data_IF_735055541518
#
_entry.id   IF_735055541518
#
_cell.length_a   1.000
_cell.length_b   1.000
_cell.length_c   1.000
_cell.angle_alpha   90.00
_cell.angle_beta   90.00
_cell.angle_gamma   90.00
#
_symmetry.space_group_name_H-M   'P 1'
#
loop_
_entity.id
_entity.type
_entity.pdbx_description
1 polymer ?
#
# COMPACT_ATOMS: atom_id res chain seq x y z
N UNK A 1 -26.84 5.37 -6.03
CA UNK A 1 -27.61 4.64 -6.57
C UNK A 1 -26.68 3.72 -5.77
N UNK A 2 -25.10 3.89 -6.25
CA UNK A 2 -24.32 2.75 -4.97
C UNK A 2 -24.20 2.51 -3.47
N UNK A 3 -24.25 3.58 -3.42
CA UNK A 3 -24.44 3.85 -1.93
C UNK A 3 -25.58 3.67 -0.77
N UNK A 4 -26.69 3.83 -1.36
CA UNK A 4 -27.99 3.32 -1.08
C UNK A 4 -28.42 2.26 -1.40
N UNK A 5 -27.59 0.92 -2.52
CA UNK A 5 -27.70 -0.39 -2.42
C UNK A 5 -26.36 -0.74 -1.08
N UNK A 6 -25.90 0.30 -0.61
CA UNK A 6 -24.64 -0.32 0.01
C UNK A 6 -25.45 -0.02 1.89
N UNK A 7 -26.20 0.69 1.90
CA UNK A 7 -26.69 0.77 3.29
C UNK A 7 -28.08 0.08 3.93
N UNK A 8 -28.81 -0.38 2.52
CA UNK A 8 -29.57 -1.56 2.66
C UNK A 8 -29.47 -2.67 2.57
N UNK A 9 -28.88 -3.06 1.96
CA UNK A 9 -28.20 -4.42 1.46
C UNK A 9 -27.01 -5.05 2.30
N UNK A 10 -26.36 -4.52 2.42
CA UNK A 10 -24.96 -5.17 3.24
C UNK A 10 -24.18 -5.76 1.59
N UNK A 11 -24.27 -4.93 0.35
CA UNK A 11 -23.97 -5.22 -0.66
C UNK A 11 -22.52 -4.23 -0.66
N UNK A 12 -21.33 -4.50 -1.32
CA UNK A 12 -20.36 -3.32 -1.60
C UNK A 12 -19.05 -4.09 -2.59
N UNK A 13 -19.31 -3.53 -3.52
CA UNK A 13 -18.01 -4.20 -5.01
C UNK A 13 -17.13 -3.13 -5.13
N UNK A 14 -16.09 -3.32 -4.99
CA UNK A 14 -15.23 -2.27 -5.39
C UNK A 14 -14.68 -2.40 -6.47
N UNK A 15 -13.89 -1.94 -7.68
CA UNK A 15 -12.97 -2.00 -8.85
C UNK A 15 -12.04 -1.13 -7.91
N UNK A 16 -10.59 -1.98 -8.13
CA UNK A 16 -9.11 -1.49 -8.25
C UNK A 16 -8.02 -1.96 -9.50
N UNK A 17 -7.26 -0.53 -9.59
CA UNK A 17 -6.22 -1.20 -10.06
C UNK A 17 -4.86 -0.60 -9.42
N UNK A 18 -3.44 -0.83 -9.54
CA UNK A 18 -2.78 -1.16 -8.60
C UNK A 18 -1.38 -0.95 -9.72
N UNK A 19 -0.30 -0.86 -9.16
CA UNK A 19 1.03 -0.87 -10.21
C UNK A 19 0.75 -2.14 -10.87
N UNK A 20 0.57 -3.76 -10.33
CA UNK A 20 1.14 -4.76 -10.68
C UNK A 20 -0.48 -5.51 -11.24
N UNK A 21 -1.58 -4.98 -11.07
CA UNK A 21 -2.73 -5.53 -12.08
C UNK A 21 -4.08 -4.49 -11.32
N UNK A 22 -4.88 -5.56 -11.92
CA UNK A 22 -6.37 -4.63 -11.74
C UNK A 22 -7.64 -6.14 -11.14
N UNK A 23 -8.39 -5.65 -10.12
CA UNK A 23 -9.40 -6.71 -9.51
C UNK A 23 -10.89 -5.93 -9.06
N UNK A 24 -11.49 -6.63 -8.24
CA UNK A 24 -12.53 -6.54 -8.30
C UNK A 24 -12.92 -7.37 -6.61
N UNK A 25 -13.06 -6.54 -5.92
CA UNK A 25 -13.82 -6.97 -4.60
C UNK A 25 -14.76 -6.44 -4.55
N UNK A 26 -15.68 -8.03 -3.75
CA UNK A 26 -16.89 -7.90 -3.30
C UNK A 26 -17.22 -8.40 -1.76
N UNK A 27 -18.34 -7.99 -1.43
CA UNK A 27 -18.81 -8.14 -0.21
C UNK A 27 -20.26 -8.52 -0.04
N UNK A 28 -20.71 -9.51 0.71
CA UNK A 28 -22.25 -9.12 0.94
C UNK A 28 -22.78 -10.52 1.91
N UNK A 29 -24.03 -10.11 2.30
CA UNK A 29 -24.50 -11.53 3.14
C UNK A 29 -25.18 -12.34 2.22
N UNK A 30 -25.59 -13.59 2.49
CA UNK A 30 -25.84 -14.97 1.41
C UNK A 30 -27.64 -14.39 1.10
N UNK A 31 -28.03 -13.15 1.58
CA UNK A 31 -29.17 -12.72 1.17
C UNK A 31 -29.20 -12.17 -0.07
N UNK A 32 -28.49 -11.63 -0.31
CA UNK A 32 -27.84 -10.62 -1.33
C UNK A 32 -26.54 -10.34 -1.88
N UNK A 33 -26.81 -12.16 -2.22
CA UNK A 33 -25.32 -12.99 -3.19
C UNK A 33 -25.64 -12.49 -4.43
N UNK A 34 -26.81 -12.47 -5.20
CA UNK A 34 -27.33 -12.02 -6.79
C UNK A 34 -26.63 -10.78 -7.13
N UNK A 35 -27.20 -9.68 -5.70
CA UNK A 35 -27.32 -8.21 -5.91
C UNK A 35 -25.39 -7.93 -5.91
N UNK A 36 -24.44 -8.65 -5.24
CA UNK A 36 -23.18 -8.88 -5.36
C UNK A 36 -22.59 -9.13 -6.35
N UNK A 37 -23.27 -10.35 -7.34
CA UNK A 37 -22.67 -11.19 -8.51
C UNK A 37 -23.48 -9.95 -9.57
N UNK A 38 -24.40 -9.02 -9.62
CA UNK A 38 -24.50 -7.88 -10.49
C UNK A 38 -23.85 -6.93 -10.26
N UNK A 39 -23.50 -6.62 -9.16
CA UNK A 39 -22.37 -5.24 -9.25
C UNK A 39 -21.04 -5.37 -9.50
N UNK A 40 -20.95 -7.02 -9.42
CA UNK A 40 -19.40 -7.44 -10.37
C UNK A 40 -19.47 -7.01 -11.59
N UNK A 41 -20.47 -7.84 -12.12
CA UNK A 41 -20.46 -7.98 -13.39
C UNK A 41 -20.70 -5.87 -14.25
N UNK A 42 -21.41 -5.72 -13.82
CA UNK A 42 -21.77 -4.21 -14.08
C UNK A 42 -20.05 -3.07 -13.83
N UNK A 43 -19.58 -4.07 -13.40
CA UNK A 43 -17.96 -3.14 -13.52
C UNK A 43 -17.19 -3.64 -14.62
N UNK A 44 -17.39 -4.75 -14.88
CA UNK A 44 -16.62 -5.87 -16.12
C UNK A 44 -17.75 -4.34 -17.18
N UNK A 45 -18.90 -4.35 -17.36
CA UNK A 45 -19.97 -4.46 -18.70
C UNK A 45 -20.19 -2.89 -19.09
N UNK A 46 -20.53 -2.23 -17.83
CA UNK A 46 -21.39 -0.94 -17.56
C UNK A 46 -20.90 -0.20 -16.80
N UNK A 47 -19.55 0.29 -17.01
CA UNK A 47 -19.15 1.93 -15.93
C UNK A 47 -19.16 2.98 -16.52
N UNK A 48 -20.79 3.49 -15.70
CA UNK A 48 -21.03 4.79 -15.50
C UNK A 48 -20.41 5.99 -14.97
N UNK A 49 -19.29 6.76 -15.28
CA UNK A 49 -18.49 7.66 -15.15
C UNK A 49 -19.20 8.95 -15.50
N UNK A 50 -19.86 9.88 -15.17
CA UNK A 50 -20.32 11.05 -14.96
C UNK A 50 -19.40 12.22 -15.36
N UNK A 51 -19.20 13.38 -16.12
CA UNK A 51 -18.04 14.65 -15.78
C UNK A 51 -18.01 14.89 -14.44
N UNK A 52 -19.05 15.13 -13.74
CA UNK A 52 -19.22 15.66 -12.52
C UNK A 52 -18.37 14.99 -11.45
N UNK A 53 -18.37 13.59 -11.77
CA UNK A 53 -17.55 12.76 -10.69
C UNK A 53 -16.21 13.23 -10.93
N UNK A 54 -15.61 13.40 -12.14
CA UNK A 54 -14.08 13.40 -12.42
C UNK A 54 -13.89 15.13 -11.93
N UNK A 55 -14.72 16.09 -11.94
CA UNK A 55 -14.38 17.42 -12.00
C UNK A 55 -14.14 17.19 -10.17
N UNK A 56 -15.07 16.81 -9.75
CA UNK A 56 -15.24 16.54 -8.32
C UNK A 56 -13.71 15.82 -7.68
N UNK A 57 -13.25 14.62 -8.46
CA UNK A 57 -12.26 14.11 -8.13
C UNK A 57 -11.26 14.89 -8.45
N UNK A 58 -11.04 15.47 -9.09
CA UNK A 58 -9.71 16.23 -9.50
C UNK A 58 -9.89 17.46 -9.01
N UNK A 59 -10.97 18.24 -8.59
CA UNK A 59 -11.06 19.25 -7.53
C UNK A 59 -10.15 18.51 -6.44
N UNK A 60 -11.21 17.75 -5.58
CA UNK A 60 -10.35 17.46 -4.73
C UNK A 60 -9.09 17.11 -4.32
N UNK A 61 -8.06 16.76 -5.31
CA UNK A 61 -7.08 15.82 -5.68
C UNK A 61 -5.69 17.37 -5.79
N UNK A 62 -6.43 18.36 -6.25
CA UNK A 62 -6.28 19.52 -6.34
C UNK A 62 -5.44 19.84 -4.69
N UNK A 63 -6.59 20.48 -4.45
CA UNK A 63 -7.20 21.00 -2.42
C UNK A 63 -6.46 20.25 -1.80
N UNK A 64 -6.15 19.04 -2.19
CA UNK A 64 -4.96 17.59 -0.98
C UNK A 64 -3.48 18.04 -1.14
N UNK A 65 -3.58 18.23 -2.77
CA UNK A 65 -2.28 18.31 -2.89
C UNK A 65 -1.69 20.07 -2.65
N UNK A 66 -2.73 21.16 -2.41
CA UNK A 66 -2.04 22.38 -2.13
C UNK A 66 -1.83 22.43 -0.51
N UNK A 67 -2.95 21.56 0.32
CA UNK A 67 -2.76 21.60 1.98
C UNK A 67 -1.49 20.59 1.74
N UNK A 68 -1.29 19.61 1.33
CA UNK A 68 -0.02 19.16 1.39
C UNK A 68 1.59 19.37 1.05
N UNK A 69 1.13 20.75 0.09
CA UNK A 69 2.39 21.53 -0.22
C UNK A 69 2.78 22.91 0.85
N UNK A 70 1.73 23.18 1.87
CA UNK A 70 1.69 23.91 3.05
C UNK A 70 2.44 23.08 4.13
N UNK A 71 2.41 21.91 4.20
CA UNK A 71 2.87 21.00 4.59
C UNK A 71 4.49 21.26 5.24
N UNK A 72 5.37 21.61 6.38
CA UNK A 72 6.73 21.69 6.72
C UNK A 72 7.57 20.74 5.69
N UNK A 73 6.72 19.00 6.11
CA UNK A 73 7.13 17.97 5.96
C UNK A 73 7.28 17.86 4.50
N UNK A 74 6.43 18.48 3.56
CA UNK A 74 6.51 17.97 1.64
C UNK A 74 7.47 17.99 1.21
N UNK A 75 8.44 19.00 1.06
CA UNK A 75 10.04 18.88 0.80
C UNK A 75 10.80 17.90 0.96
N UNK A 76 10.66 17.71 2.51
CA UNK A 76 11.45 16.19 3.30
C UNK A 76 10.79 14.54 2.56
N UNK A 77 9.44 14.70 2.25
CA UNK A 77 8.54 13.40 1.77
C UNK A 77 9.23 13.33 0.56
N UNK A 78 9.03 14.52 -0.82
CA UNK A 78 9.84 15.03 -1.90
C UNK A 78 10.92 14.16 -2.16
N UNK A 79 12.21 14.84 -1.39
CA UNK A 79 13.38 14.50 -1.53
C UNK A 79 13.68 12.84 -0.93
N UNK A 80 12.97 12.81 -0.13
CA UNK A 80 12.73 11.26 0.51
C UNK A 80 12.62 10.14 -0.83
N UNK A 81 11.49 10.37 -1.29
CA UNK A 81 10.82 9.64 -2.73
C UNK A 81 12.30 9.81 -3.58
N UNK A 82 12.29 10.97 -4.00
CA UNK A 82 13.14 10.93 -5.21
C UNK A 82 14.60 10.09 -4.63
N UNK A 83 15.26 10.01 -3.66
CA UNK A 83 16.46 9.40 -3.13
C UNK A 83 16.11 7.92 -3.40
N UNK A 84 14.84 7.56 -2.91
CA UNK A 84 14.90 6.46 -2.78
C UNK A 84 14.28 5.82 -3.80
N UNK A 85 13.68 6.27 -4.77
CA UNK A 85 13.05 5.51 -6.16
C UNK A 85 14.16 5.71 -7.20
N UNK A 86 15.34 6.67 -6.89
CA UNK A 86 16.11 7.22 -7.96
C UNK A 86 15.44 8.61 -8.77
N UNK A 87 15.32 9.32 -8.60
CA UNK A 87 14.28 10.07 -9.17
C UNK A 87 13.36 9.94 -10.45
N UNK A 88 13.19 8.28 -10.28
CA UNK A 88 12.33 7.60 -11.60
C UNK A 88 10.99 8.38 -11.56
N UNK A 89 10.13 8.69 -12.37
CA UNK A 89 9.17 9.55 -12.78
C UNK A 89 8.05 9.30 -12.69
N UNK A 90 7.88 7.87 -12.80
CA UNK A 90 6.38 6.65 -12.16
C UNK A 90 6.26 6.72 -10.33
N UNK A 91 6.88 7.04 -9.65
CA UNK A 91 7.28 7.30 -8.78
C UNK A 91 6.99 8.68 -7.83
N UNK A 92 6.63 9.58 -8.98
CA UNK A 92 6.86 11.21 -8.26
C UNK A 92 5.43 11.23 -7.61
N UNK A 93 4.98 11.98 -6.73
CA UNK A 93 3.73 12.73 -6.80
C UNK A 93 2.92 13.63 -7.55
N UNK A 94 2.30 12.99 -8.07
CA UNK A 94 1.31 14.19 -9.38
C UNK A 94 0.86 15.65 -8.98
N UNK A 95 1.15 16.36 -9.32
CA UNK A 95 1.13 17.73 -8.99
C UNK A 95 -0.38 18.37 -9.95
N UNK A 96 -0.71 19.84 -9.54
CA UNK A 96 -1.99 19.82 -10.18
C UNK A 96 -2.82 19.80 -11.13
N UNK A 97 -1.11 20.72 -12.02
CA UNK A 97 -1.23 20.01 -13.60
C UNK A 97 -1.45 19.14 -13.97
N UNK A 98 -0.96 17.90 -13.27
CA UNK A 98 -1.36 16.60 -13.40
C UNK A 98 -2.45 16.36 -13.67
N UNK A 99 -3.38 16.63 -12.22
CA UNK A 99 -4.87 16.40 -12.27
C UNK A 99 -5.40 17.36 -13.04
N UNK A 100 -4.84 18.47 -13.62
CA UNK A 100 -5.73 19.38 -14.75
C UNK A 100 -6.10 18.56 -16.38
N UNK A 101 -5.08 17.86 -16.44
CA UNK A 101 -5.16 17.13 -17.80
C UNK A 101 -5.66 15.58 -17.18
N UNK A 102 -6.40 15.33 -16.57
CA UNK A 102 -7.05 14.19 -16.78
C UNK A 102 -8.72 14.49 -17.41
N UNK A 103 -9.54 13.59 -18.27
CA UNK A 103 -9.91 13.92 -19.01
C UNK A 103 -11.31 12.97 -18.91
N UNK A 104 -12.27 12.65 -18.88
CA UNK A 104 -13.28 11.86 -18.49
C UNK A 104 -13.00 10.90 -19.90
N UNK A 105 -12.83 10.93 -21.00
CA UNK A 105 -12.63 10.07 -22.09
C UNK A 105 -11.70 9.45 -21.80
N UNK A 106 -10.30 10.03 -21.05
CA UNK A 106 -9.25 8.73 -20.86
C UNK A 106 -9.74 8.04 -19.69
N UNK A 107 -10.59 8.47 -18.45
CA UNK A 107 -10.66 7.62 -17.40
C UNK A 107 -11.82 6.43 -17.72
N UNK A 108 -12.85 6.77 -19.38
CA UNK A 108 -13.26 6.07 -19.23
C UNK A 108 -12.46 4.62 -20.11
N UNK A 109 -11.93 5.17 -20.87
CA UNK A 109 -11.20 4.60 -21.95
C UNK A 109 -9.81 3.48 -21.44
N UNK A 110 -9.32 4.42 -20.33
CA UNK A 110 -8.28 3.47 -19.63
C UNK A 110 -8.84 2.56 -18.65
N UNK A 111 -10.07 2.66 -17.95
CA UNK A 111 -11.30 1.87 -16.89
C UNK A 111 -11.65 0.12 -17.82
N UNK A 112 -11.96 0.70 -19.38
CA UNK A 112 -12.51 0.22 -20.19
C UNK A 112 -11.32 -0.84 -20.77
N UNK A 113 -10.37 -0.30 -21.26
CA UNK A 113 -8.79 -1.50 -21.42
C UNK A 113 -8.92 -2.72 -20.37
N UNK A 114 -8.84 -2.35 -18.95
CA UNK A 114 -8.11 -3.10 -18.12
C UNK A 114 -9.35 -4.14 -18.03
N UNK A 115 -11.07 -3.60 -18.04
CA UNK A 115 -11.80 -4.44 -17.00
C UNK A 115 -12.62 -5.39 -18.34
N UNK A 116 -12.24 -4.90 -20.02
CA UNK A 116 -12.41 -5.34 -20.98
C UNK A 116 -12.57 -7.07 -21.07
N UNK A 117 -11.81 -7.76 -20.38
CA UNK A 117 -11.70 -9.17 -20.56
C UNK A 117 -11.75 -9.59 -19.69
N UNK A 118 -12.73 -10.68 -18.79
CA UNK A 118 -13.42 -11.14 -17.77
C UNK A 118 -12.29 -12.65 -17.61
N UNK A 119 -12.18 -12.85 -18.93
CA UNK A 119 -11.27 -14.18 -18.67
C UNK A 119 -9.80 -14.22 -18.50
N UNK A 120 -9.53 -12.78 -18.44
CA UNK A 120 -7.45 -12.74 -17.73
C UNK A 120 -7.84 -12.42 -16.19
N UNK A 121 -8.97 -12.75 -15.68
CA UNK A 121 -9.10 -12.56 -14.24
C UNK A 121 -9.39 -14.07 -13.52
N UNK A 122 -8.85 -14.37 -12.55
CA UNK A 122 -9.08 -15.08 -11.38
C UNK A 122 -10.53 -14.61 -10.71
N UNK A 123 -10.99 -15.73 -10.16
CA UNK A 123 -12.20 -15.27 -9.46
C UNK A 123 -12.40 -16.08 -8.28
N UNK A 124 -11.86 -16.09 -6.99
CA UNK A 124 -11.59 -16.38 -5.84
C UNK A 124 -13.17 -15.84 -4.63
N UNK A 125 -13.54 -16.76 -4.46
CA UNK A 125 -15.34 -16.91 -3.53
C UNK A 125 -15.02 -17.58 -2.52
N UNK A 126 -15.05 -16.73 -1.34
CA UNK A 126 -15.04 -17.54 -0.11
C UNK A 126 -16.19 -16.99 1.37
N UNK A 127 -16.84 -17.74 1.90
CA UNK A 127 -17.69 -17.79 2.22
C UNK A 127 -18.51 -18.87 2.95
N UNK A 128 -19.71 -18.67 3.92
CA UNK A 128 -20.92 -19.82 4.43
C UNK A 128 -21.85 -20.29 2.94
N UNK A 129 -21.77 -20.59 1.92
CA UNK A 129 -22.62 -21.01 1.44
C UNK A 129 -22.28 -22.33 0.94
N UNK A 130 -23.54 -23.06 0.21
CA UNK A 130 -23.66 -24.26 -0.80
C UNK A 130 -23.43 -23.93 -2.08
N UNK A 131 -22.77 -24.99 -2.50
CA UNK A 131 -21.91 -24.61 -4.18
C UNK A 131 -23.30 -24.30 -5.28
N UNK A 132 -24.51 -25.58 -5.16
CA UNK A 132 -25.83 -25.48 -5.72
C UNK A 132 -26.21 -23.95 -5.85
N UNK A 133 -26.26 -23.38 -4.35
CA UNK A 133 -26.76 -21.83 -4.71
C UNK A 133 -26.29 -21.30 -5.44
N UNK A 134 -24.77 -20.80 -5.88
CA UNK A 134 -23.78 -20.10 -6.17
C UNK A 134 -23.59 -20.53 -7.62
N UNK A 135 -23.32 -21.35 -8.18
CA UNK A 135 -23.08 -22.04 -9.44
C UNK A 135 -24.18 -21.39 -10.17
N UNK A 136 -25.19 -21.07 -10.49
CA UNK A 136 -25.92 -20.70 -11.01
C UNK A 136 -25.55 -19.53 -11.33
N UNK A 137 -25.37 -18.36 -10.49
CA UNK A 137 -24.36 -16.88 -10.17
C UNK A 137 -23.46 -16.86 -11.23
N UNK A 138 -22.80 -17.66 -11.05
CA UNK A 138 -21.03 -17.89 -11.42
C UNK A 138 -21.12 -18.03 -12.76
N UNK A 139 -22.14 -18.87 -13.23
CA UNK A 139 -22.65 -18.84 -14.74
C UNK A 139 -23.31 -17.92 -15.26
N UNK A 140 -23.74 -17.24 -14.49
CA UNK A 140 -25.10 -16.35 -15.04
C UNK A 140 -23.86 -15.20 -15.00
N UNK A 141 -23.37 -14.18 -14.22
CA UNK A 141 -22.58 -13.35 -14.49
C UNK A 141 -21.04 -13.65 -14.49
N UNK A 142 -20.97 -14.68 -13.84
CA UNK A 142 -18.89 -14.36 -14.53
C UNK A 142 -18.96 -15.07 -15.56
N UNK A 143 -19.36 -15.97 -15.54
CA UNK A 143 -19.33 -17.38 -17.28
C UNK A 143 -19.97 -16.29 -18.49
N UNK A 144 -20.90 -15.49 -18.00
CA UNK A 144 -20.79 -14.36 -19.52
C UNK A 144 -19.97 -12.96 -19.63
N UNK A 145 -18.77 -13.10 -18.77
CA UNK A 145 -17.81 -11.81 -19.39
C UNK A 145 -17.17 -12.62 -20.23
N UNK A 146 -16.71 -11.42 -20.82
CA UNK A 146 -16.05 -11.95 -22.52
C UNK A 146 -14.66 -12.24 -22.10
N UNK A 147 -14.52 -13.10 -22.83
CA UNK A 147 -13.37 -13.71 -23.19
C UNK A 147 -11.77 -13.32 -24.64
N UNK A 148 -11.43 -13.12 -24.15
CA UNK A 148 -10.79 -12.38 -25.29
C UNK A 148 -9.48 -12.82 -25.16
N UNK A 149 -9.07 -13.35 -24.43
CA UNK A 149 -7.49 -14.03 -24.52
C UNK A 149 -6.55 -13.59 -24.60
N UNK A 150 -6.43 -11.99 -23.85
CA UNK A 150 -5.70 -11.21 -23.88
C UNK A 150 -4.25 -11.75 -23.06
N UNK A 151 -3.23 -11.20 -23.87
CA UNK A 151 -2.10 -11.57 -22.57
C UNK A 151 -1.76 -10.34 -22.64
N UNK A 152 -1.54 -9.84 -21.38
CA UNK A 152 -1.10 -8.71 -20.20
C UNK A 152 -0.10 -8.99 -19.63
N UNK A 153 1.05 -8.80 -20.65
CA UNK A 153 2.70 -9.64 -19.71
C UNK A 153 3.01 -8.28 -18.54
N UNK A 154 3.33 -8.37 -17.20
CA UNK A 154 4.19 -7.54 -16.94
C UNK A 154 5.13 -6.47 -17.49
N UNK A 155 5.19 -5.41 -17.68
CA UNK A 155 6.33 -4.68 -17.97
C UNK A 155 6.90 -4.11 -17.37
N UNK A 156 8.44 -4.25 -17.06
CA UNK A 156 9.24 -3.23 -15.81
C UNK A 156 10.04 -2.01 -16.68
N UNK A 157 9.07 -1.29 -15.91
CA UNK A 157 9.51 0.13 -16.59
C UNK A 157 11.05 0.83 -15.65
N UNK A 158 11.54 -0.11 -15.10
CA UNK A 158 13.07 0.25 -14.23
C UNK A 158 12.70 0.80 -12.89
N UNK A 159 11.47 0.73 -12.27
CA UNK A 159 11.25 1.34 -10.71
C UNK A 159 12.65 0.54 -10.12
N UNK A 160 13.41 1.27 -9.28
CA UNK A 160 14.25 0.16 -8.41
C UNK A 160 14.80 1.26 -6.98
N UNK A 161 14.40 0.77 -5.86
CA UNK A 161 15.10 0.95 -4.58
C UNK A 161 16.53 1.62 -4.30
N UNK A 162 16.84 2.60 -4.14
CA UNK A 162 18.33 2.86 -4.30
C UNK A 162 19.48 2.13 -3.17
N UNK A 163 20.65 1.30 -3.41
CA UNK A 163 21.25 1.06 -2.81
C UNK A 163 22.45 1.43 -2.22
N UNK A 164 22.16 3.14 -1.87
CA UNK A 164 23.45 3.36 -1.42
C UNK A 164 22.76 3.89 0.40
N UNK A 165 23.69 3.72 1.14
CA UNK A 165 23.68 4.03 2.41
C UNK A 165 23.34 5.53 2.04
N UNK A 166 22.17 6.09 2.53
CA UNK A 166 22.23 7.52 2.47
C UNK A 166 21.84 8.20 4.12
N UNK A 167 22.18 9.50 4.80
CA UNK A 167 21.65 10.23 5.40
C UNK A 167 21.12 11.22 4.97
N UNK A 168 19.97 11.87 5.37
CA UNK A 168 19.02 13.13 4.92
C UNK A 168 18.86 13.50 6.36
N UNK A 169 18.58 14.52 6.51
CA UNK A 169 17.94 15.50 7.92
C UNK A 169 17.62 16.67 7.09
N UNK A 170 16.35 16.99 7.54
CA UNK A 170 15.72 18.19 7.37
C UNK A 170 14.97 19.05 9.04
N UNK A 171 15.70 20.27 9.02
CA UNK A 171 15.16 20.87 10.32
C UNK A 171 14.06 22.36 10.17
N UNK A 172 13.65 21.79 10.99
CA UNK A 172 12.17 23.00 11.16
C UNK A 172 12.69 23.79 11.97
N UNK A 173 12.83 25.65 11.97
CA UNK A 173 13.40 26.43 13.21
C UNK A 173 12.40 26.02 14.43
N UNK A 174 13.22 25.95 15.63
CA UNK A 174 12.32 25.42 16.77
C UNK A 174 11.83 24.49 16.77
N UNK A 175 12.31 23.35 15.98
CA UNK A 175 11.74 22.12 16.18
C UNK A 175 11.74 21.73 17.35
N UNK A 176 10.36 20.93 18.52
CA UNK A 176 10.46 20.35 19.83
C UNK A 176 10.65 18.94 19.85
N UNK A 177 10.36 18.56 18.64
CA UNK A 177 10.53 16.82 17.99
C UNK A 177 10.80 16.48 16.90
N UNK A 178 11.97 15.40 16.99
CA UNK A 178 12.97 14.69 15.66
C UNK A 178 11.91 13.28 15.53
N UNK A 179 11.43 13.44 14.11
CA UNK A 179 10.85 12.12 13.60
C UNK A 179 11.68 11.67 12.95
N UNK A 180 12.72 10.07 13.29
CA UNK A 180 13.10 9.70 12.08
C UNK A 180 12.70 8.11 11.66
N UNK A 181 13.04 7.97 10.52
CA UNK A 181 12.69 6.62 9.93
C UNK A 181 13.83 6.30 9.12
N UNK A 182 14.34 5.21 9.56
CA UNK A 182 15.43 4.25 9.81
C UNK A 182 15.04 2.98 8.51
N UNK A 183 15.31 2.65 7.49
CA UNK A 183 15.13 2.17 6.51
C UNK A 183 16.14 1.07 5.83
N UNK A 184 16.00 -0.23 6.16
CA UNK A 184 16.63 -1.35 5.24
C UNK A 184 16.38 -2.43 4.57
N UNK A 185 16.89 -2.22 3.23
CA UNK A 185 16.78 -3.21 2.49
C UNK A 185 17.73 -3.69 2.21
N UNK A 186 17.08 -5.32 1.48
CA UNK A 186 17.55 -6.44 1.19
C UNK A 186 16.79 -7.26 -0.08
N UNK A 187 17.94 -7.46 -1.09
CA UNK A 187 17.93 -8.30 -2.05
C UNK A 187 16.89 -9.70 -1.04
N UNK A 188 15.83 -10.50 -1.87
CA UNK A 188 15.80 -11.59 -0.59
C UNK A 188 14.30 -12.26 -1.58
N UNK A 189 14.77 -13.76 -2.19
CA UNK A 189 14.62 -14.68 -2.67
C UNK A 189 12.81 -14.70 -1.85
N UNK A 190 11.65 -14.74 -1.68
CA UNK A 190 10.48 -14.54 -1.10
C UNK A 190 10.05 -16.37 -0.56
N UNK A 191 10.11 -16.49 0.61
CA UNK A 191 9.33 -17.76 0.91
C UNK A 191 8.94 -17.34 2.22
N UNK A 192 7.43 -18.14 2.39
CA UNK A 192 6.80 -18.47 3.88
C UNK A 192 7.25 -18.42 4.67
N UNK A 193 8.69 -19.58 4.44
CA UNK A 193 9.29 -19.61 6.15
C UNK A 193 10.00 -18.42 5.97
N UNK A 194 10.46 -17.48 5.45
CA UNK A 194 11.42 -16.35 6.10
C UNK A 194 10.75 -15.21 5.71
N UNK A 195 9.46 -15.30 5.79
CA UNK A 195 8.62 -14.01 5.93
C UNK A 195 8.20 -14.17 7.58
N UNK A 196 7.72 -15.25 8.10
CA UNK A 196 7.44 -16.08 8.87
C UNK A 196 8.49 -15.76 10.25
N UNK A 197 9.85 -15.70 10.01
CA UNK A 197 11.13 -15.76 10.82
C UNK A 197 11.38 -13.63 10.73
N UNK A 198 10.95 -12.95 9.79
CA UNK A 198 10.79 -11.83 9.60
C UNK A 198 10.11 -11.17 10.83
N UNK A 199 8.73 -11.99 11.03
CA UNK A 199 7.92 -11.70 11.73
C UNK A 199 8.00 -11.72 13.16
N UNK A 200 8.40 -13.07 13.60
CA UNK A 200 8.91 -13.05 14.78
C UNK A 200 9.80 -11.98 15.20
N UNK A 201 10.98 -11.83 14.46
CA UNK A 201 12.04 -10.89 14.45
C UNK A 201 11.85 -9.78 15.18
N UNK A 202 10.90 -9.54 13.87
CA UNK A 202 10.28 -7.59 14.27
C UNK A 202 9.27 -7.49 15.47
N UNK A 203 8.54 -9.08 15.97
CA UNK A 203 7.89 -8.79 17.01
C UNK A 203 9.00 -8.49 18.61
N UNK A 204 9.99 -9.56 18.56
CA UNK A 204 11.18 -9.54 19.27
C UNK A 204 12.06 -7.76 19.43
N UNK A 205 12.05 -7.62 17.94
CA UNK A 205 12.55 -6.25 17.63
C UNK A 205 11.80 -5.19 18.48
N UNK A 206 10.51 -4.93 18.32
CA UNK A 206 9.44 -4.31 19.02
C UNK A 206 9.48 -4.47 20.50
N UNK A 207 9.41 -5.38 21.24
CA UNK A 207 9.68 -5.21 22.17
C UNK A 207 11.01 -4.87 22.74
N UNK A 208 12.07 -5.16 22.36
CA UNK A 208 13.47 -5.37 22.62
C UNK A 208 13.34 -2.88 22.40
N UNK A 209 12.59 -2.78 21.28
CA UNK A 209 12.92 -1.21 21.38
C UNK A 209 12.06 -0.40 22.03
N UNK A 210 10.91 -0.92 22.56
CA UNK A 210 10.00 -0.55 23.42
C UNK A 210 10.34 -0.52 24.95
N UNK A 211 11.05 -1.71 25.43
CA UNK A 211 11.61 -1.68 26.79
C UNK A 211 12.60 -1.09 27.25
N UNK A 212 13.64 -1.11 25.96
CA UNK A 212 14.58 -0.78 26.26
C UNK A 212 14.51 0.65 26.23
N UNK A 213 14.38 0.91 24.89
CA UNK A 213 14.58 2.46 24.15
C UNK A 213 13.50 3.80 24.80
N UNK A 214 12.13 2.71 25.50
CA UNK A 214 11.60 3.82 25.55
C UNK A 214 11.25 3.99 27.04
N UNK A 215 10.92 2.55 27.85
CA UNK A 215 10.50 2.25 29.03
C UNK A 215 11.84 2.36 29.82
N UNK A 216 13.21 1.69 29.77
CA UNK A 216 14.29 1.89 30.61
C UNK A 216 15.05 3.47 30.29
N UNK A 217 15.00 3.76 29.29
CA UNK A 217 16.24 4.75 28.66
C UNK A 217 15.66 6.16 28.39
N UNK A 218 14.08 6.00 28.83
CA UNK A 218 12.98 7.43 28.39
C UNK A 218 13.94 7.73 27.46
N UNK A 219 14.28 7.57 26.17
CA UNK A 219 15.05 8.41 25.09
C UNK A 219 13.86 8.66 24.23
N UNK A 220 12.31 8.49 24.09
CA UNK A 220 11.51 8.61 22.77
C UNK A 220 10.28 8.75 23.39
N UNK A 221 9.54 9.32 22.55
CA UNK A 221 8.05 9.67 22.90
C UNK A 221 7.46 7.98 22.37
N UNK A 222 7.70 7.86 21.20
CA UNK A 222 7.33 6.73 20.59
C UNK A 222 8.50 5.92 19.80
N UNK A 223 8.12 4.69 19.62
CA UNK A 223 9.12 3.76 18.38
C UNK A 223 8.28 2.54 18.18
N UNK A 224 8.54 2.58 17.26
CA UNK A 224 8.03 1.23 16.25
C UNK A 224 8.89 0.40 15.16
N UNK A 225 8.99 -0.65 14.95
CA UNK A 225 9.15 -1.07 13.69
C UNK A 225 8.23 -1.81 12.57
N UNK A 226 8.27 -1.91 11.56
CA UNK A 226 7.74 -1.98 10.51
C UNK A 226 7.94 -3.13 9.63
N UNK A 227 7.69 -3.72 8.95
CA UNK A 227 8.33 -4.23 7.56
C UNK A 227 6.81 -4.28 6.33
N UNK A 228 7.64 -4.35 4.99
CA UNK A 228 7.24 -4.52 3.65
C UNK A 228 8.21 -5.54 3.33
N UNK A 229 6.80 -6.14 2.46
CA UNK A 229 7.28 -7.54 1.61
C UNK A 229 6.85 -7.20 -0.12
N UNK A 230 8.25 -7.01 -0.88
CA UNK A 230 7.33 -6.96 -2.45
C UNK A 230 7.76 -8.89 -2.93
N UNK A 231 6.51 -9.00 -3.26
CA UNK A 231 6.62 -10.59 -3.50
C UNK A 231 6.69 -10.78 -4.49
N UNK A 232 7.28 -10.06 -5.89
CA UNK A 232 6.69 -10.30 -7.32
C UNK A 232 7.44 -9.57 -8.14
N UNK A 233 7.29 -8.18 -7.87
CA UNK A 233 7.94 -7.44 -9.68
C UNK A 233 7.89 -5.61 -8.52
N UNK A 234 9.19 -5.54 -9.74
CA UNK A 234 10.32 -5.79 -10.28
C UNK A 234 11.21 -6.93 -9.88
N UNK A 235 11.34 -6.92 -8.84
CA UNK A 235 12.16 -7.43 -7.65
C UNK A 235 12.04 -7.74 -6.57
N UNK A 236 12.67 -9.22 -5.93
CA UNK A 236 11.49 -9.89 -4.47
C UNK A 236 12.63 -8.89 -3.56
N UNK A 237 12.27 -8.19 -3.02
CA UNK A 237 12.92 -7.01 -1.88
C UNK A 237 12.55 -7.04 -1.17
N UNK A 238 12.80 -7.18 0.25
CA UNK A 238 12.53 -7.08 1.68
C UNK A 238 13.15 -6.14 2.41
N UNK A 239 11.85 -5.02 2.80
CA UNK A 239 12.60 -3.91 3.59
C UNK A 239 12.07 -4.21 4.91
N UNK A 240 12.36 -3.24 6.00
CA UNK A 240 11.89 -3.20 7.29
C UNK A 240 12.78 -1.53 7.61
N UNK A 241 11.73 -0.74 8.52
CA UNK A 241 12.03 0.23 8.99
C UNK A 241 11.67 0.26 10.85
N UNK A 242 12.45 1.04 11.23
CA UNK A 242 12.22 1.50 12.09
C UNK A 242 12.29 3.24 12.46
N UNK A 243 10.70 3.23 13.23
CA UNK A 243 10.22 4.88 13.24
C UNK A 243 10.43 4.98 14.72
N UNK A 244 10.84 6.31 14.74
CA UNK A 244 10.48 6.67 16.30
C UNK A 244 10.69 8.15 16.22
N UNK A 245 9.79 8.91 17.51
CA UNK A 245 9.81 10.25 17.80
C UNK A 245 10.24 10.58 19.06
N UNK A 246 11.21 11.55 19.11
CA UNK A 246 12.41 11.84 20.43
C UNK A 246 12.36 13.63 20.43
N UNK A 247 13.15 13.39 21.44
CA UNK A 247 14.23 15.21 21.18
C UNK A 247 15.35 15.18 20.39
N UNK A 248 15.30 16.26 19.59
CA UNK A 248 16.16 16.55 18.27
C UNK A 248 17.66 15.79 18.66
N UNK A 249 17.83 16.72 20.35
CA UNK A 249 18.88 16.62 21.04
C UNK A 249 19.05 15.00 21.51
N UNK A 250 18.47 14.16 21.70
CA UNK A 250 18.51 12.56 21.48
C UNK A 250 18.99 11.86 20.47
N UNK A 251 18.87 12.24 19.31
CA UNK A 251 18.74 11.55 18.30
C UNK A 251 19.91 10.85 18.00
N UNK A 252 20.89 10.86 17.96
CA UNK A 252 22.73 10.05 18.22
C UNK A 252 22.45 9.41 18.88
N UNK A 253 22.21 9.59 20.39
CA UNK A 253 22.04 8.36 21.70
C UNK A 253 20.71 7.52 20.99
N UNK A 254 19.50 7.66 20.45
CA UNK A 254 18.65 6.89 20.02
C UNK A 254 19.10 5.68 19.16
N UNK A 255 20.30 6.61 17.98
CA UNK A 255 20.68 5.55 16.81
C UNK A 255 21.17 4.92 17.42
N UNK A 256 21.71 5.41 18.13
CA UNK A 256 23.39 4.22 19.12
C UNK A 256 22.61 3.30 19.65
N UNK A 257 21.58 3.62 20.42
CA UNK A 257 21.10 2.05 20.87
C UNK A 257 20.39 1.61 20.32
N UNK A 258 19.68 2.02 19.74
CA UNK A 258 18.96 1.13 18.56
C UNK A 258 19.96 0.36 17.48
N UNK A 259 20.97 0.44 17.37
CA UNK A 259 22.69 -0.50 16.88
C UNK A 259 23.26 -1.43 17.95
N UNK A 260 23.29 -1.21 19.12
CA UNK A 260 23.57 -1.85 20.02
C UNK A 260 22.38 -3.20 20.36
N UNK A 261 21.32 -2.71 20.27
CA UNK A 261 20.09 -3.59 20.10
C UNK A 261 20.19 -4.53 18.72
N UNK A 262 20.36 -3.90 17.69
CA UNK A 262 20.38 -4.66 16.45
C UNK A 262 21.38 -5.59 16.80
N UNK A 263 22.62 -5.54 17.04
CA UNK A 263 23.79 -6.37 17.28
C UNK A 263 23.34 -7.53 18.19
N UNK A 264 22.74 -7.45 19.78
CA UNK A 264 22.17 -8.04 20.23
C UNK A 264 21.94 -9.40 19.74
N UNK A 265 20.87 -8.75 19.02
CA UNK A 265 19.74 -10.05 18.59
C UNK A 265 20.38 -10.72 17.47
N UNK A 266 21.89 -10.38 16.29
CA UNK A 266 22.57 -10.82 15.85
C UNK A 266 23.67 -11.82 16.73
N UNK A 267 24.25 -11.39 17.77
CA UNK A 267 24.62 -12.15 18.55
C UNK A 267 23.90 -12.95 19.42
N UNK A 268 22.92 -13.25 19.28
CA UNK A 268 21.84 -14.01 20.17
C UNK A 268 21.85 -13.77 21.39
N UNK A 269 22.25 -12.60 21.98
CA UNK A 269 22.47 -12.91 23.70
C UNK A 269 21.17 -12.20 23.96
N UNK A 270 20.64 -13.01 23.87
CA UNK A 270 19.43 -13.04 23.99
C UNK A 270 19.55 -13.40 26.00
N UNK A 271 18.34 -12.10 27.19
CA UNK A 271 18.44 -12.21 28.14
C UNK A 271 17.36 -13.96 28.31
N UNK A 272 17.69 -14.74 29.57
CA UNK A 272 16.04 -15.62 29.53
C UNK A 272 14.95 -15.20 29.84
N UNK A 273 14.53 -13.98 29.89
CA UNK A 273 13.12 -13.52 30.07
C UNK A 273 12.43 -13.11 29.10
N UNK A 274 12.74 -13.77 27.85
CA UNK A 274 11.58 -13.35 26.37
C UNK A 274 11.38 -14.54 26.43
#
# INVERSE_FOLDING_TARGET
EKENLFQENFVDVFPSITESGEGVTGKSNNKNLENMFKMLYLNFTDLRVKQNHVDRFIERRINEYIIDKENPKHESNLDYRKKLYQDHPRTMYPTDEFFKQISLEEVQNFYKDRFIDGGSFDFIIVGDFEFETIEPLIEKYIGSLSDLKRDDPYIDHGIRYTQKREYNEYKEDDAKKANIFRVYFKDYKYSYRDKAKLYLLMSILNEMLFDKVREEDNLVYSISSAKYFDEKIPEEITSFYIYFTGDPKNVENINNRIDELIETIKNKEFDNQI
#
